data_IF_209330547146
#
_entry.id   IF_209330547146
#
_cell.length_a   1.000
_cell.length_b   1.000
_cell.length_c   1.000
_cell.angle_alpha   90.00
_cell.angle_beta   90.00
_cell.angle_gamma   90.00
#
_symmetry.space_group_name_H-M   'P 1'
#
loop_
_entity.id
_entity.type
_entity.pdbx_description
1 polymer ?
#
# COMPACT_ATOMS: atom_id res chain seq x y z
N UNK A 1 11.37 -6.74 1.96
CA UNK A 1 10.60 -6.59 2.02
C UNK A 1 10.41 -4.82 2.92
N UNK A 2 9.50 -4.63 2.75
CA UNK A 2 9.19 -3.15 2.61
C UNK A 2 9.59 -3.02 4.72
N UNK A 3 9.20 -3.74 5.50
CA UNK A 3 9.32 -3.83 6.73
C UNK A 3 10.80 -4.13 7.50
N UNK A 4 11.54 -5.26 6.78
CA UNK A 4 13.06 -5.28 7.25
C UNK A 4 13.77 -4.18 6.38
N UNK A 5 13.15 -3.81 5.26
CA UNK A 5 14.47 -2.55 4.89
C UNK A 5 13.82 -1.51 5.69
N UNK A 6 12.58 -1.10 5.61
CA UNK A 6 12.61 0.33 7.38
C UNK A 6 13.29 -0.11 8.75
N UNK A 7 13.18 -1.27 9.18
CA UNK A 7 14.39 -1.78 10.38
C UNK A 7 15.63 -1.52 10.08
N UNK A 8 16.27 -1.78 8.74
CA UNK A 8 17.51 -1.40 8.74
C UNK A 8 18.00 -0.53 8.47
N UNK A 9 17.30 0.46 8.04
CA UNK A 9 17.20 1.66 8.10
C UNK A 9 17.80 2.71 9.53
N UNK A 10 17.20 2.03 10.05
CA UNK A 10 17.61 2.38 11.76
C UNK A 10 19.08 2.31 12.52
N UNK A 11 19.19 1.16 11.55
CA UNK A 11 20.91 1.07 12.32
C UNK A 11 22.09 1.47 11.27
N UNK A 12 21.86 1.72 9.87
CA UNK A 12 22.81 2.18 8.72
C UNK A 12 22.98 3.26 8.87
N UNK A 13 24.34 3.44 9.25
CA UNK A 13 25.13 5.05 8.90
C UNK A 13 25.59 5.54 7.90
N UNK A 14 26.10 4.76 6.81
CA UNK A 14 26.28 4.99 5.28
C UNK A 14 25.27 5.57 4.13
N UNK A 15 25.44 7.10 4.39
CA UNK A 15 24.59 7.23 3.54
C UNK A 15 24.41 6.79 2.16
N UNK A 16 24.86 5.93 1.57
CA UNK A 16 24.98 4.87 0.37
C UNK A 16 24.11 3.82 0.69
N UNK A 17 24.27 3.62 1.64
CA UNK A 17 23.91 2.23 2.19
C UNK A 17 21.70 2.74 2.51
N UNK A 18 22.01 4.04 3.16
CA UNK A 18 20.78 4.64 3.74
C UNK A 18 19.60 4.73 1.85
N UNK A 19 20.77 5.25 0.82
CA UNK A 19 19.83 5.62 -0.20
C UNK A 19 19.65 4.45 -0.71
N UNK A 20 20.35 2.73 -0.83
CA UNK A 20 19.94 1.75 -1.12
C UNK A 20 18.34 1.39 -0.44
N UNK A 21 18.70 1.27 0.83
CA UNK A 21 17.52 1.20 1.69
C UNK A 21 16.00 2.26 1.28
N UNK A 22 16.27 3.02 0.91
CA UNK A 22 15.38 3.87 0.21
C UNK A 22 14.86 3.55 -0.89
N UNK A 23 15.95 3.27 -1.89
CA UNK A 23 14.86 2.49 -3.38
C UNK A 23 14.33 1.37 -3.28
N UNK A 24 14.99 -0.14 -2.51
CA UNK A 24 14.58 -1.24 -1.60
C UNK A 24 12.67 -0.83 -1.38
N UNK A 25 12.16 0.21 -0.91
CA UNK A 25 11.32 0.45 -0.21
C UNK A 25 10.04 1.18 -1.10
N UNK A 26 10.77 2.26 -2.16
CA UNK A 26 10.28 2.77 -3.57
C UNK A 26 10.13 1.49 -3.96
N UNK A 27 10.50 0.88 -4.62
CA UNK A 27 10.04 -0.15 -5.23
C UNK A 27 9.46 -1.12 -4.92
N UNK A 28 9.52 -2.02 -3.73
CA UNK A 28 8.76 -2.80 -2.72
C UNK A 28 6.66 -2.01 -3.21
N UNK A 29 6.91 -1.03 -2.77
CA UNK A 29 5.73 0.53 -2.27
C UNK A 29 4.95 0.62 -4.03
N UNK A 30 5.66 0.43 -4.96
CA UNK A 30 5.29 0.46 -6.53
C UNK A 30 4.74 -0.96 -6.61
N UNK A 31 5.22 -2.01 -6.54
CA UNK A 31 5.08 -3.41 -6.39
C UNK A 31 3.50 -3.42 -5.50
N UNK A 32 3.26 -3.41 -4.36
CA UNK A 32 2.38 -3.28 -3.74
C UNK A 32 1.24 -2.43 -4.90
N UNK A 33 1.31 -1.45 -5.02
CA UNK A 33 0.67 -0.37 -5.80
C UNK A 33 -0.20 -1.32 -6.97
N UNK A 34 0.75 -1.97 -7.84
CA UNK A 34 0.63 -2.35 -8.70
C UNK A 34 -0.52 -3.69 -8.68
N UNK A 35 -0.56 -4.58 -7.79
CA UNK A 35 -1.15 -5.90 -7.25
C UNK A 35 -2.50 -5.14 -6.68
N UNK A 36 -2.42 -3.81 -6.06
CA UNK A 36 -3.57 -3.05 -6.05
C UNK A 36 -4.39 -2.63 -6.47
N UNK A 37 -3.78 -2.23 -8.17
CA UNK A 37 -5.08 -1.68 -9.07
C UNK A 37 -5.05 -3.01 -9.78
N UNK A 38 -4.46 -4.07 -9.52
CA UNK A 38 -4.95 -5.46 -10.52
C UNK A 38 -6.23 -6.04 -10.22
N UNK A 39 -5.79 -5.86 -8.72
CA UNK A 39 -6.76 -6.79 -7.56
C UNK A 39 -8.37 -5.55 -7.91
N UNK A 40 -7.88 -4.48 -7.67
CA UNK A 40 -9.20 -3.27 -8.02
C UNK A 40 -9.91 -3.81 -9.60
N UNK A 41 -9.49 -3.37 -10.71
CA UNK A 41 -10.22 -4.25 -11.57
C UNK A 41 -10.47 -5.50 -11.64
N UNK A 42 -10.31 -6.54 -11.37
CA UNK A 42 -10.89 -7.88 -10.84
C UNK A 42 -12.33 -7.59 -10.09
N UNK A 43 -11.99 -6.63 -8.93
CA UNK A 43 -13.19 -6.17 -8.31
C UNK A 43 -14.23 -5.94 -8.84
N UNK A 44 -14.05 -5.02 -9.97
CA UNK A 44 -14.64 -3.97 -10.81
C UNK A 44 -15.34 -5.46 -11.81
N UNK A 45 -14.72 -5.72 -11.99
CA UNK A 45 -15.25 -6.67 -13.52
C UNK A 45 -16.23 -8.03 -12.28
N UNK A 46 -15.95 -8.06 -11.70
CA UNK A 46 -17.03 -9.26 -10.94
C UNK A 46 -17.89 -8.94 -10.45
N UNK A 47 -18.20 -7.22 -10.29
CA UNK A 47 -19.25 -6.24 -10.04
C UNK A 47 -20.18 -6.22 -11.22
N UNK A 48 -19.39 -6.18 -12.36
CA UNK A 48 -19.92 -6.00 -13.81
C UNK A 48 -20.56 -7.49 -14.15
N UNK A 49 -19.81 -8.32 -13.56
CA UNK A 49 -20.04 -10.01 -14.05
C UNK A 49 -21.62 -10.31 -13.12
N UNK A 50 -21.81 -9.32 -11.67
CA UNK A 50 -22.84 -9.94 -10.81
C UNK A 50 -24.20 -9.13 -12.12
N UNK A 51 -23.80 -8.32 -12.37
CA UNK A 51 -25.30 -7.22 -13.47
C UNK A 51 -25.66 -7.94 -14.20
N UNK A 52 -24.36 -8.45 -15.04
CA UNK A 52 -24.96 -9.63 -16.13
C UNK A 52 -25.62 -11.10 -15.92
N UNK A 53 -25.16 -11.38 -14.49
CA UNK A 53 -25.64 -12.59 -14.15
C UNK A 53 -27.13 -12.37 -13.85
N UNK A 54 -27.77 -11.32 -13.56
CA UNK A 54 -29.03 -11.38 -13.15
C UNK A 54 -29.81 -11.03 -14.39
N UNK A 55 -29.36 -11.32 -15.85
CA UNK A 55 -30.31 -11.98 -16.89
C UNK A 55 -30.30 -12.82 -17.15
N UNK A 56 -29.63 -14.31 -16.28
CA UNK A 56 -29.81 -15.47 -16.70
C UNK A 56 -31.05 -15.86 -15.96
N UNK A 57 -31.99 -17.01 -15.94
CA UNK A 57 -32.90 -17.87 -15.48
C UNK A 57 -32.55 -18.21 -14.13
N UNK A 58 -33.71 -17.81 -13.09
CA UNK A 58 -33.60 -18.37 -11.46
C UNK A 58 -31.79 -17.28 -10.78
N UNK A 59 -31.43 -16.32 -11.78
CA UNK A 59 -30.16 -15.56 -11.00
C UNK A 59 -30.91 -14.35 -10.94
N UNK A 60 -31.83 -13.55 -10.91
CA UNK A 60 -32.63 -12.38 -11.33
C UNK A 60 -32.03 -11.57 -9.43
N UNK A 61 -32.10 -10.23 -9.77
CA UNK A 61 -32.24 -9.69 -8.72
C UNK A 61 -32.84 -10.20 -7.17
N UNK A 62 -32.08 -10.29 -6.54
CA UNK A 62 -32.83 -10.88 -4.97
C UNK A 62 -33.09 -12.08 -4.79
N UNK A 63 -32.38 -13.09 -6.17
CA UNK A 63 -32.39 -14.62 -5.60
C UNK A 63 -31.42 -14.87 -4.96
N UNK A 64 -31.59 -15.96 -4.94
CA UNK A 64 -30.06 -16.62 -3.77
C UNK A 64 -28.69 -16.44 -4.31
N UNK A 65 -29.13 -17.07 -5.54
CA UNK A 65 -27.48 -16.78 -6.25
C UNK A 65 -26.97 -15.46 -6.42
N UNK A 66 -27.63 -14.60 -6.30
CA UNK A 66 -27.89 -13.00 -7.20
C UNK A 66 -26.82 -12.32 -5.50
N UNK A 67 -27.69 -12.31 -4.15
CA UNK A 67 -27.43 -12.26 -2.66
C UNK A 67 -26.17 -13.17 -2.84
N UNK A 68 -25.72 -14.02 -3.01
CA UNK A 68 -24.72 -14.88 -2.60
C UNK A 68 -23.23 -14.20 -3.11
N UNK A 69 -23.80 -13.89 -4.59
CA UNK A 69 -22.55 -12.99 -5.56
C UNK A 69 -22.32 -11.89 -4.97
N UNK A 70 -23.18 -10.98 -4.77
CA UNK A 70 -23.35 -9.59 -4.44
C UNK A 70 -22.72 -9.99 -3.03
N UNK A 71 -22.58 -10.30 -1.94
CA UNK A 71 -22.13 -10.79 -0.27
C UNK A 71 -20.82 -11.20 -0.49
N UNK A 72 -20.76 -11.87 -1.77
CA UNK A 72 -18.89 -12.62 -1.85
C UNK A 72 -18.31 -11.04 -2.29
N UNK A 73 -18.71 -10.72 -3.64
CA UNK A 73 -18.20 -9.27 -4.05
C UNK A 73 -17.42 -8.53 -3.25
N UNK A 74 -18.51 -8.01 -2.10
CA UNK A 74 -18.73 -7.18 -1.61
C UNK A 74 -17.80 -7.40 -0.53
N UNK A 75 -17.35 -8.45 0.17
CA UNK A 75 -16.30 -8.96 0.82
C UNK A 75 -15.13 -8.78 0.56
N UNK A 76 -15.23 -9.27 -0.42
CA UNK A 76 -13.62 -9.13 -1.40
C UNK A 76 -13.23 -7.50 -1.37
N UNK A 77 -14.34 -6.91 -1.79
CA UNK A 77 -14.05 -5.08 -2.07
C UNK A 77 -13.92 -4.50 -0.77
N UNK A 78 -14.66 -5.27 0.38
CA UNK A 78 -14.13 -4.47 1.29
C UNK A 78 -13.16 -4.66 2.72
N UNK A 79 -12.39 -5.83 2.31
CA UNK A 79 -11.32 -6.24 2.18
C UNK A 79 -9.88 -5.91 1.58
N UNK A 80 -10.52 -5.57 0.42
CA UNK A 80 -9.47 -5.08 -0.41
C UNK A 80 -9.16 -3.40 -0.23
N UNK A 81 -10.22 -2.85 0.75
CA UNK A 81 -10.23 -1.18 0.68
C UNK A 81 -9.59 -1.30 2.16
N UNK A 82 -9.76 -2.18 2.89
CA UNK A 82 -9.18 -2.42 4.88
C UNK A 82 -7.87 -2.31 4.99
N UNK A 83 -6.93 -3.50 3.99
CA UNK A 83 -5.76 -3.86 3.11
C UNK A 83 -5.15 -2.43 2.65
N UNK A 84 -5.28 -1.83 1.95
CA UNK A 84 -5.11 -0.48 1.26
C UNK A 84 -4.98 0.30 2.11
N UNK A 85 -5.82 1.00 2.93
CA UNK A 85 -5.76 1.81 4.05
C UNK A 85 -5.00 0.86 5.17
N UNK A 86 -4.56 -0.16 5.99
CA UNK A 86 -3.18 -0.52 6.41
C UNK A 86 -2.17 -0.37 6.08
N UNK A 87 -2.65 -0.34 4.44
CA UNK A 87 -1.10 0.31 3.67
C UNK A 87 -0.43 1.43 3.48
N UNK A 88 -1.64 2.41 3.69
CA UNK A 88 -0.90 3.73 2.99
C UNK A 88 -0.73 3.87 4.74
N UNK A 89 -1.74 3.40 6.26
CA UNK A 89 -0.79 3.48 7.51
C UNK A 89 0.41 3.67 7.28
N UNK A 90 0.75 2.37 6.87
CA UNK A 90 2.35 1.88 7.06
C UNK A 90 3.29 2.79 6.12
N UNK A 91 2.60 3.24 5.15
CA UNK A 91 3.99 3.83 4.09
C UNK A 91 3.82 5.24 4.64
N UNK A 92 3.17 5.76 5.83
CA UNK A 92 3.10 6.94 6.27
C UNK A 92 4.33 6.86 7.53
N UNK A 93 4.11 5.75 8.29
CA UNK A 93 4.76 5.99 9.55
C UNK A 93 6.15 5.39 8.81
N UNK A 94 6.42 4.45 7.89
CA UNK A 94 7.79 4.42 7.54
C UNK A 94 8.64 5.69 6.83
N UNK A 95 7.75 6.82 5.71
CA UNK A 95 8.49 7.97 5.61
C UNK A 95 8.51 9.19 6.91
N UNK A 96 7.84 8.89 8.01
CA UNK A 96 7.63 9.69 9.23
C UNK A 96 9.07 9.20 9.94
N UNK A 97 9.27 7.74 9.89
CA UNK A 97 10.85 6.95 10.70
C UNK A 97 11.73 7.47 9.91
N UNK A 98 11.37 7.40 8.41
CA UNK A 98 13.20 7.99 8.06
C UNK A 98 13.39 9.05 8.17
N UNK A 99 12.33 10.03 7.72
CA UNK A 99 12.41 11.41 7.89
C UNK A 99 13.30 12.10 9.33
N UNK A 100 12.95 11.37 10.65
CA UNK A 100 13.23 11.99 11.77
C UNK A 100 14.69 11.23 11.95
N UNK A 101 15.04 9.80 11.64
CA UNK A 101 16.49 9.28 11.48
C UNK A 101 17.38 10.27 10.62
N UNK A 102 16.65 11.09 9.39
CA UNK A 102 17.73 11.69 8.94
C UNK A 102 17.83 12.92 9.29
N UNK A 103 16.97 13.63 9.85
CA UNK A 103 16.98 14.99 10.57
C UNK A 103 18.00 14.65 11.90
N UNK A 104 17.84 13.51 12.74
CA UNK A 104 18.50 13.53 14.08
C UNK A 104 20.31 13.47 13.49
N UNK A 105 20.13 12.69 12.16
CA UNK A 105 21.90 13.06 11.92
C UNK A 105 22.56 13.63 10.93
N UNK A 106 21.67 14.23 10.79
CA UNK A 106 22.11 15.47 9.95
C UNK A 106 22.70 16.64 10.81
N UNK A 107 21.47 16.88 11.68
CA UNK A 107 21.43 17.70 12.79
C UNK A 107 22.96 17.14 13.69
N UNK A 108 22.81 15.84 13.91
CA UNK A 108 23.96 15.38 14.58
C UNK A 108 25.87 15.66 13.89
N UNK A 109 25.80 15.31 12.57
CA UNK A 109 27.05 15.26 11.95
C UNK A 109 27.30 17.13 11.35
N UNK A 110 26.36 18.24 11.35
CA UNK A 110 26.53 19.07 10.94
C UNK A 110 26.33 20.62 11.53
N UNK A 111 25.28 20.05 12.70
CA UNK A 111 24.91 21.10 13.51
C UNK A 111 23.52 22.01 12.98
N UNK A 112 23.45 20.99 11.64
CA UNK A 112 21.87 22.13 11.25
C UNK A 112 21.01 21.03 10.72
N UNK A 113 19.61 21.62 10.74
CA UNK A 113 18.53 20.45 10.28
C UNK A 113 18.73 20.54 8.60
N UNK A 114 18.37 19.78 8.06
CA UNK A 114 18.49 18.93 6.73
C UNK A 114 17.34 20.03 5.97
N UNK A 115 17.99 20.07 4.48
CA UNK A 115 16.74 20.92 4.22
C UNK A 115 15.33 19.63 3.41
N UNK A 116 14.54 20.31 3.24
CA UNK A 116 13.50 19.43 2.75
C UNK A 116 13.74 18.99 1.63
N UNK A 117 14.62 18.42 0.57
CA UNK A 117 14.86 18.09 -0.23
C UNK A 117 15.39 16.59 0.43
N UNK A 118 16.84 16.98 1.24
CA UNK A 118 17.48 15.26 1.89
C UNK A 118 16.33 14.48 2.69
N UNK A 119 15.46 15.27 3.46
CA UNK A 119 14.37 14.89 3.90
C UNK A 119 13.17 14.42 3.59
N UNK A 120 12.82 14.38 2.44
CA UNK A 120 11.63 13.84 1.90
C UNK A 120 11.80 12.49 0.72
N UNK A 121 11.05 11.77 0.76
CA UNK A 121 10.68 10.56 0.26
C UNK A 121 9.89 10.15 -0.74
#
# INVERSE_FOLDING_TARGET
PILTANEESKAVTKASAMKAIKQRMEKDIDEVGKIARMAKTKVDELEKDNLSNRQKPGCGKGSAVDRSREQTTGAVKKKLKERMDDFQVLRESIRQEYREVVERRVFTVTGNRPDEECASF
#
